data_IF_194223299894
#
_entry.id   IF_194223299894
#
_cell.length_a   1.000
_cell.length_b   1.000
_cell.length_c   1.000
_cell.angle_alpha   90.00
_cell.angle_beta   90.00
_cell.angle_gamma   90.00
#
_symmetry.space_group_name_H-M   'P 1'
#
loop_
_entity.id
_entity.type
_entity.pdbx_description
1 polymer ?
#
# COMPACT_ATOMS: atom_id res chain seq x y z
N UNK A 1 4.97 -30.34 5.59
CA UNK A 1 4.20 -29.50 5.23
C UNK A 1 3.22 -30.30 5.08
N UNK A 2 2.21 -30.76 5.87
CA UNK A 2 0.37 -31.01 5.89
C UNK A 2 0.03 -30.30 4.72
N UNK A 3 -0.70 -31.10 3.66
CA UNK A 3 -1.67 -29.96 2.89
C UNK A 3 -2.41 -29.76 3.63
N UNK A 4 -2.95 -28.52 3.89
CA UNK A 4 -4.35 -27.84 4.65
C UNK A 4 -5.23 -28.27 3.53
N UNK A 5 -6.30 -29.64 3.72
CA UNK A 5 -7.46 -29.49 3.02
C UNK A 5 -8.92 -28.88 3.61
N UNK A 6 -9.62 -28.35 2.92
CA UNK A 6 -10.79 -27.52 3.37
C UNK A 6 -12.02 -28.03 3.76
N UNK A 7 -12.26 -28.32 5.27
CA UNK A 7 -13.25 -29.39 5.15
C UNK A 7 -14.82 -28.98 4.45
N UNK A 8 -14.89 -27.27 4.03
CA UNK A 8 -15.69 -26.82 3.10
C UNK A 8 -15.74 -26.83 1.45
N UNK A 9 -14.94 -27.22 1.30
CA UNK A 9 -14.33 -27.50 -0.40
C UNK A 9 -15.52 -27.52 -1.30
N UNK A 10 -16.49 -28.72 -0.85
CA UNK A 10 -17.21 -29.12 -1.32
C UNK A 10 -18.42 -27.73 -1.50
N UNK A 11 -19.01 -27.79 0.10
CA UNK A 11 -19.95 -26.54 -0.05
C UNK A 11 -19.58 -25.40 -1.01
N UNK A 12 -18.61 -24.72 -1.04
CA UNK A 12 -17.83 -23.72 -1.78
C UNK A 12 -18.22 -23.95 -3.17
N UNK A 13 -17.74 -25.24 -3.61
CA UNK A 13 -17.77 -25.44 -5.21
C UNK A 13 -19.52 -25.73 -5.09
N UNK A 14 -20.73 -25.92 -4.46
CA UNK A 14 -21.81 -26.33 -5.04
C UNK A 14 -22.51 -24.91 -4.78
N UNK A 15 -22.41 -23.64 -3.79
CA UNK A 15 -22.42 -22.31 -3.55
C UNK A 15 -21.90 -21.83 -5.05
N UNK A 16 -20.31 -21.73 -5.13
CA UNK A 16 -20.18 -21.35 -6.98
C UNK A 16 -20.95 -21.76 -8.33
N UNK A 17 -21.74 -23.19 -7.83
CA UNK A 17 -22.43 -23.72 -9.22
C UNK A 17 -23.55 -22.92 -9.21
N UNK A 18 -24.33 -22.70 -7.85
CA UNK A 18 -25.37 -21.94 -7.94
C UNK A 18 -25.48 -20.64 -8.41
N UNK A 19 -24.16 -19.60 -8.04
CA UNK A 19 -24.12 -18.69 -8.81
C UNK A 19 -23.81 -18.32 -10.32
N UNK A 20 -23.36 -19.30 -10.46
CA UNK A 20 -23.23 -19.50 -12.03
C UNK A 20 -24.16 -19.86 -12.76
N UNK A 21 -25.51 -20.41 -12.02
CA UNK A 21 -26.98 -20.37 -13.00
C UNK A 21 -27.57 -19.29 -12.77
N UNK A 22 -27.02 -17.61 -12.30
CA UNK A 22 -27.26 -16.71 -12.68
C UNK A 22 -26.62 -15.83 -14.06
N UNK A 23 -25.56 -16.34 -14.54
CA UNK A 23 -25.11 -16.15 -15.97
C UNK A 23 -25.97 -15.13 -16.91
N UNK A 24 -26.75 -16.04 -16.81
CA UNK A 24 -27.92 -15.92 -18.30
C UNK A 24 -28.61 -14.61 -17.81
N UNK A 25 -28.71 -14.40 -16.88
CA UNK A 25 -29.68 -13.17 -16.20
C UNK A 25 -28.60 -11.93 -16.23
N UNK A 26 -27.63 -12.33 -15.44
CA UNK A 26 -26.39 -11.06 -15.68
C UNK A 26 -26.00 -10.62 -17.33
N UNK A 27 -25.84 -11.87 -18.09
CA UNK A 27 -25.72 -11.12 -19.49
C UNK A 27 -27.19 -10.41 -20.35
N UNK A 28 -27.99 -10.52 -19.23
CA UNK A 28 -29.61 -9.83 -19.70
C UNK A 28 -29.21 -8.20 -19.63
N UNK A 29 -29.16 -8.68 -18.06
CA UNK A 29 -29.22 -7.07 -17.32
C UNK A 29 -27.71 -6.62 -18.02
N UNK A 30 -26.52 -6.80 -18.52
CA UNK A 30 -25.58 -6.09 -19.48
C UNK A 30 -25.76 -5.46 -20.36
N UNK A 31 -26.92 -6.54 -21.53
CA UNK A 31 -27.63 -6.29 -22.75
C UNK A 31 -28.41 -4.85 -22.64
N UNK A 32 -29.43 -5.30 -21.87
CA UNK A 32 -30.39 -3.67 -21.05
C UNK A 32 -29.25 -2.35 -20.67
N UNK A 33 -28.03 -2.52 -20.86
CA UNK A 33 -27.40 -1.18 -20.45
C UNK A 33 -27.01 -0.95 -18.96
N UNK A 34 -27.61 -1.83 -18.05
CA UNK A 34 -26.95 -1.81 -16.71
C UNK A 34 -25.43 -2.31 -16.71
N UNK A 35 -24.98 -1.61 -15.06
CA UNK A 35 -24.25 -2.34 -15.13
C UNK A 35 -24.25 -3.17 -13.97
N UNK A 36 -22.98 -3.97 -13.59
CA UNK A 36 -22.90 -5.03 -12.18
C UNK A 36 -21.94 -4.89 -11.04
N UNK A 37 -22.40 -4.86 -10.09
CA UNK A 37 -21.73 -4.96 -8.94
C UNK A 37 -22.15 -6.10 -8.12
N UNK A 38 -21.35 -7.40 -7.95
CA UNK A 38 -21.03 -8.62 -7.09
C UNK A 38 -20.54 -8.00 -6.03
N UNK A 39 -20.86 -8.22 -4.95
CA UNK A 39 -21.24 -8.20 -3.28
C UNK A 39 -20.97 -9.47 -2.82
N UNK A 40 -20.09 -9.15 -1.37
CA UNK A 40 -20.76 -10.17 -0.47
C UNK A 40 -19.37 -10.66 0.18
N UNK A 41 -19.58 -11.26 1.16
CA UNK A 41 -18.01 -11.57 1.74
C UNK A 41 -17.46 -13.59 0.84
N UNK A 42 -16.02 -13.24 0.44
CA UNK A 42 -15.41 -13.99 0.01
C UNK A 42 -14.31 -13.52 -1.07
N UNK A 43 -13.55 -14.00 -1.96
CA UNK A 43 -13.25 -13.72 -3.36
C UNK A 43 -14.35 -13.70 -4.38
N UNK A 44 -14.73 -13.06 -5.28
CA UNK A 44 -15.50 -13.42 -6.40
C UNK A 44 -14.92 -13.22 -7.71
N UNK A 45 -13.02 -13.30 -7.09
CA UNK A 45 -12.87 -13.08 -8.36
C UNK A 45 -12.44 -14.67 -9.38
N UNK A 46 -12.70 -15.74 -9.04
CA UNK A 46 -12.78 -16.81 -10.11
C UNK A 46 -14.59 -16.56 -10.41
N UNK A 47 -15.45 -16.48 -9.82
CA UNK A 47 -17.01 -16.20 -10.31
C UNK A 47 -16.56 -14.63 -11.43
N UNK A 48 -16.03 -14.24 -11.28
CA UNK A 48 -16.05 -13.36 -12.43
C UNK A 48 -15.46 -13.16 -13.63
N UNK A 49 -14.63 -14.25 -13.77
CA UNK A 49 -13.21 -15.04 -14.31
C UNK A 49 -14.37 -15.70 -15.30
N UNK A 50 -15.18 -16.54 -14.46
CA UNK A 50 -16.05 -18.01 -15.00
C UNK A 50 -16.82 -16.85 -15.93
N UNK A 51 -17.50 -15.65 -15.31
CA UNK A 51 -18.41 -15.19 -16.10
C UNK A 51 -17.95 -14.40 -17.09
N UNK A 52 -16.61 -14.05 -17.35
CA UNK A 52 -16.40 -13.59 -18.40
C UNK A 52 -15.92 -14.46 -19.61
N UNK A 53 -15.65 -15.33 -19.05
CA UNK A 53 -15.65 -16.89 -20.24
C UNK A 53 -16.76 -17.26 -20.89
N UNK A 54 -17.76 -16.90 -19.60
CA UNK A 54 -19.23 -17.56 -20.19
C UNK A 54 -19.86 -16.33 -21.28
N UNK A 55 -19.34 -14.99 -20.87
CA UNK A 55 -20.25 -13.98 -21.91
C UNK A 55 -19.38 -13.58 -22.96
N UNK A 56 -17.85 -13.98 -23.26
CA UNK A 56 -17.37 -14.56 -24.26
C UNK A 56 -18.09 -15.21 -25.10
N UNK A 57 -18.06 -16.36 -24.47
CA UNK A 57 -19.16 -17.54 -25.76
C UNK A 57 -20.04 -17.34 -26.02
N UNK A 58 -20.70 -16.48 -25.28
CA UNK A 58 -22.43 -15.64 -25.84
C UNK A 58 -22.18 -14.80 -26.79
N UNK A 59 -21.45 -13.97 -26.54
CA UNK A 59 -21.02 -12.87 -27.49
C UNK A 59 -20.63 -13.28 -28.78
N UNK A 60 -19.61 -14.49 -28.88
CA UNK A 60 -18.98 -15.29 -29.88
C UNK A 60 -20.19 -15.35 -30.82
N UNK A 61 -21.28 -16.38 -29.84
CA UNK A 61 -21.99 -17.53 -30.77
C UNK A 61 -22.94 -16.40 -31.33
N UNK A 62 -23.73 -14.86 -31.13
CA UNK A 62 -24.54 -13.84 -31.22
C UNK A 62 -24.03 -13.18 -32.30
N UNK A 63 -22.44 -12.97 -32.00
CA UNK A 63 -22.27 -12.11 -33.52
C UNK A 63 -20.86 -12.55 -33.82
N UNK A 64 -20.82 -12.73 -35.21
CA UNK A 64 -19.38 -13.60 -35.82
C UNK A 64 -18.28 -12.39 -35.84
N UNK A 65 -18.18 -11.44 -34.52
CA UNK A 65 -16.96 -10.71 -34.01
C UNK A 65 -16.24 -11.36 -32.24
N UNK A 66 -15.02 -11.03 -32.84
CA UNK A 66 -14.15 -11.17 -31.64
C UNK A 66 -15.06 -9.97 -30.35
N UNK A 67 -15.50 -10.59 -28.99
CA UNK A 67 -15.68 -9.63 -27.99
C UNK A 67 -14.37 -9.08 -27.22
N UNK A 68 -14.35 -8.25 -26.97
CA UNK A 68 -13.42 -7.31 -25.99
C UNK A 68 -13.80 -7.27 -24.38
N UNK A 69 -12.52 -7.72 -23.72
CA UNK A 69 -12.92 -7.88 -22.46
C UNK A 69 -11.78 -7.60 -21.93
N UNK A 70 -11.92 -6.35 -21.10
CA UNK A 70 -10.73 -6.15 -20.52
C UNK A 70 -10.79 -5.90 -18.68
N UNK A 71 -9.84 -7.25 -18.27
CA UNK A 71 -9.81 -6.89 -17.17
C UNK A 71 -9.18 -6.52 -16.41
N UNK A 72 -9.73 -5.76 -15.16
CA UNK A 72 -8.76 -4.62 -13.98
C UNK A 72 -8.57 -5.01 -12.53
N UNK A 73 -7.45 -5.01 -12.53
CA UNK A 73 -6.84 -5.67 -11.09
C UNK A 73 -7.18 -4.72 -10.12
N UNK A 74 -7.80 -3.93 -9.51
CA UNK A 74 -8.04 -3.11 -8.29
C UNK A 74 -7.29 -3.00 -7.31
N UNK A 75 -7.15 -4.60 -6.73
CA UNK A 75 -6.20 -5.07 -5.69
C UNK A 75 -5.12 -4.44 -5.57
N UNK A 76 -3.97 -4.69 -6.75
CA UNK A 76 -2.75 -4.16 -6.86
C UNK A 76 -2.78 -2.18 -6.38
N UNK A 77 -1.80 -2.62 -5.38
CA UNK A 77 -1.38 -1.01 -5.53
C UNK A 77 -0.84 0.39 -5.87
N UNK A 78 -0.60 -0.64 -7.23
CA UNK A 78 0.62 0.01 -8.13
C UNK A 78 -0.27 0.78 -9.40
N UNK A 79 -1.55 -0.02 -9.17
CA UNK A 79 -2.90 0.54 -10.45
C UNK A 79 -2.90 1.97 -10.19
N UNK A 80 -3.02 2.91 -11.72
CA UNK A 80 -2.73 3.91 -11.80
C UNK A 80 -3.92 4.14 -12.99
N UNK A 81 -5.14 5.32 -12.65
CA UNK A 81 -5.80 5.60 -13.37
C UNK A 81 -5.48 5.79 -15.08
N UNK A 82 -4.14 6.12 -14.99
CA UNK A 82 -3.40 5.85 -15.67
C UNK A 82 -3.14 4.89 -17.32
N UNK A 83 -3.00 4.03 -16.66
CA UNK A 83 -2.40 2.49 -17.15
C UNK A 83 -3.69 1.93 -17.38
N UNK A 84 -5.16 2.28 -16.65
CA UNK A 84 -6.15 1.69 -16.91
C UNK A 84 -6.95 2.48 -18.42
N UNK A 85 -6.36 3.86 -18.74
CA UNK A 85 -7.18 3.98 -19.80
C UNK A 85 -6.39 3.85 -20.62
N UNK A 86 -5.05 3.98 -20.85
CA UNK A 86 -4.17 3.35 -21.54
C UNK A 86 -4.15 1.84 -22.21
N UNK A 87 -4.77 1.15 -21.72
CA UNK A 87 -4.96 -0.32 -21.96
C UNK A 87 -6.39 -0.66 -22.34
N UNK A 88 -7.31 0.21 -22.33
CA UNK A 88 -8.67 0.80 -22.73
C UNK A 88 -8.47 1.27 -24.52
N UNK A 89 -7.50 2.51 -24.63
CA UNK A 89 -7.11 3.12 -25.59
C UNK A 89 -6.24 1.96 -26.26
N UNK A 90 -5.69 1.19 -26.23
CA UNK A 90 -4.79 0.44 -27.28
C UNK A 90 -5.45 -0.76 -27.32
N UNK A 91 -6.55 -1.54 -26.83
CA UNK A 91 -7.75 -2.41 -26.90
C UNK A 91 -8.55 -1.68 -28.67
N UNK A 92 -8.94 -0.70 -28.35
CA UNK A 92 -9.53 -0.25 -29.40
C UNK A 92 -8.81 0.75 -30.36
N UNK A 93 -7.92 1.14 -30.60
CA UNK A 93 -6.91 2.01 -31.21
C UNK A 93 -5.68 1.17 -31.58
N UNK A 94 -5.25 1.37 -32.80
CA UNK A 94 -3.89 0.69 -33.48
C UNK A 94 -2.82 1.01 -32.81
N UNK A 95 -2.13 0.14 -32.80
CA UNK A 95 -0.66 0.83 -32.28
C UNK A 95 0.14 1.92 -32.49
N UNK A 96 -0.17 2.53 -33.73
CA UNK A 96 0.14 3.87 -34.49
C UNK A 96 0.09 4.99 -33.57
N UNK A 97 -1.17 5.03 -33.27
CA UNK A 97 -1.59 6.50 -32.27
C UNK A 97 -0.88 7.15 -31.17
N UNK A 98 -0.02 7.99 -31.12
CA UNK A 98 0.48 8.42 -29.68
C UNK A 98 -0.72 9.18 -28.88
N UNK A 99 -0.80 8.37 -27.88
CA UNK A 99 -1.62 8.46 -26.32
C UNK A 99 -1.09 10.01 -26.27
N UNK A 100 -1.84 10.48 -25.27
CA UNK A 100 -1.64 12.03 -24.61
C UNK A 100 -1.33 11.16 -23.17
N UNK A 101 -0.56 12.15 -22.50
CA UNK A 101 0.69 11.67 -20.97
C UNK A 101 -0.72 11.69 -20.25
N UNK A 102 -1.38 12.86 -20.10
CA UNK A 102 -2.44 13.25 -18.68
C UNK A 102 -3.60 12.74 -18.60
N UNK A 103 -4.20 11.98 -18.00
CA UNK A 103 -4.97 11.26 -17.59
C UNK A 103 -6.53 11.64 -18.29
N UNK A 104 -7.40 12.92 -18.19
CA UNK A 104 -8.29 13.81 -18.03
C UNK A 104 -8.10 13.94 -20.20
N UNK A 105 -7.12 14.13 -20.99
CA UNK A 105 -7.20 13.99 -21.88
C UNK A 105 -7.24 12.66 -22.50
N UNK A 106 -6.55 11.58 -21.86
CA UNK A 106 -6.99 10.42 -22.41
C UNK A 106 -7.94 10.05 -22.26
N UNK A 107 -9.04 10.00 -21.08
CA UNK A 107 -10.79 9.77 -20.83
C UNK A 107 -11.21 10.67 -22.00
N UNK A 108 -11.07 11.81 -22.37
CA UNK A 108 -11.74 13.04 -23.28
C UNK A 108 -11.74 11.92 -24.90
N UNK A 109 -10.41 11.91 -25.14
CA UNK A 109 -9.79 10.67 -26.38
C UNK A 109 -10.49 9.29 -26.70
N UNK A 110 -10.45 8.94 -25.26
CA UNK A 110 -11.35 7.33 -25.16
C UNK A 110 -12.93 7.46 -25.97
N UNK A 111 -13.66 8.76 -25.05
CA UNK A 111 -14.99 9.31 -25.37
C UNK A 111 -15.51 9.43 -26.48
N UNK A 112 -14.47 10.62 -27.44
CA UNK A 112 -14.78 10.97 -28.55
C UNK A 112 -14.65 9.79 -29.52
N UNK A 113 -13.26 8.72 -29.03
CA UNK A 113 -12.97 7.93 -29.69
C UNK A 113 -14.35 6.52 -30.48
N UNK A 114 -15.00 6.42 -29.03
CA UNK A 114 -15.94 5.86 -29.03
C UNK A 114 -17.73 6.13 -29.36
N UNK A 115 -17.59 7.44 -29.51
CA UNK A 115 -18.85 8.16 -30.17
C UNK A 115 -18.21 8.28 -31.71
N UNK A 116 -17.03 8.56 -32.31
CA UNK A 116 -16.92 8.33 -33.61
C UNK A 116 -17.02 6.97 -34.29
N UNK A 117 -16.74 6.23 -33.55
CA UNK A 117 -16.04 4.75 -33.82
C UNK A 117 -16.71 3.65 -33.21
N UNK A 118 -18.22 3.42 -33.11
CA UNK A 118 -18.43 2.76 -32.38
C UNK A 118 -18.22 1.10 -32.54
N UNK A 119 -17.83 0.50 -31.70
CA UNK A 119 -17.34 -0.89 -31.70
C UNK A 119 -19.09 -1.86 -31.79
N UNK A 120 -18.94 -2.48 -32.99
CA UNK A 120 -20.17 -3.71 -32.71
C UNK A 120 -20.53 -4.05 -31.66
N UNK A 121 -19.52 -4.32 -30.81
CA UNK A 121 -19.90 -5.19 -29.62
C UNK A 121 -19.59 -4.16 -28.72
N UNK A 122 -20.21 -3.96 -27.09
CA UNK A 122 -19.36 -2.91 -26.06
C UNK A 122 -18.44 -3.60 -25.68
N UNK A 123 -17.90 -3.05 -25.19
CA UNK A 123 -16.10 -3.20 -24.50
C UNK A 123 -16.94 -3.07 -22.99
N UNK A 124 -16.51 -4.50 -22.89
CA UNK A 124 -16.31 -5.10 -21.43
C UNK A 124 -15.64 -5.08 -20.54
N UNK A 125 -15.81 -4.42 -19.45
CA UNK A 125 -14.73 -3.66 -18.61
C UNK A 125 -15.00 -4.90 -17.03
N UNK A 126 -14.18 -5.84 -16.62
CA UNK A 126 -14.48 -6.60 -15.46
C UNK A 126 -13.54 -5.88 -14.60
N UNK A 127 -14.26 -5.25 -13.28
CA UNK A 127 -12.58 -4.33 -12.33
C UNK A 127 -13.05 -5.47 -11.41
N UNK A 128 -11.81 -6.25 -10.77
CA UNK A 128 -11.99 -7.08 -9.48
C UNK A 128 -11.55 -5.66 -7.98
N UNK A 129 -12.49 -5.47 -7.25
CA UNK A 129 -11.66 -4.72 -6.56
C UNK A 129 -11.95 -3.39 -6.46
N UNK A 130 -13.43 -2.94 -7.04
CA UNK A 130 -14.02 -1.32 -7.03
C UNK A 130 -13.13 -0.50 -5.85
N UNK A 131 -13.80 -1.16 -4.80
CA UNK A 131 -13.40 -0.70 -3.88
C UNK A 131 -11.94 -0.27 -2.96
N UNK A 132 -11.30 -1.46 -3.97
CA UNK A 132 -9.83 -1.22 -4.01
C UNK A 132 -9.01 0.09 -3.70
N UNK A 133 -7.98 0.39 -2.73
CA UNK A 133 -7.33 1.08 -2.26
C UNK A 133 -6.66 1.98 -3.27
N UNK A 134 -6.30 2.00 -4.49
CA UNK A 134 -5.46 2.66 -5.61
C UNK A 134 -7.03 3.36 -6.34
N UNK A 135 -8.18 2.69 -6.35
CA UNK A 135 -9.13 2.78 -7.30
C UNK A 135 -10.24 3.89 -6.26
N UNK A 136 -10.29 3.99 -5.11
CA UNK A 136 -10.82 4.47 -3.94
C UNK A 136 -11.29 6.19 -3.87
N UNK A 137 -10.09 6.46 -4.91
CA UNK A 137 -10.10 8.27 -4.56
C UNK A 137 -11.62 8.58 -5.27
N UNK A 138 -11.97 9.36 -5.13
CA UNK A 138 -13.05 10.26 -5.66
C UNK A 138 -12.79 10.80 -7.30
N UNK A 139 -12.11 11.10 -7.70
CA UNK A 139 -11.33 11.32 -8.76
C UNK A 139 -11.69 10.02 -9.94
N UNK A 140 -10.87 8.95 -9.14
CA UNK A 140 -10.90 7.66 -10.07
C UNK A 140 -12.17 7.43 -10.04
N UNK A 141 -13.07 7.12 -9.12
CA UNK A 141 -14.20 6.92 -9.10
C UNK A 141 -15.69 7.11 -10.22
N UNK A 142 -14.71 8.78 -10.57
CA UNK A 142 -15.68 9.76 -10.77
C UNK A 142 -15.58 9.45 -12.60
N UNK A 143 -14.42 8.86 -12.76
CA UNK A 143 -13.48 8.62 -13.92
C UNK A 143 -14.28 7.45 -14.73
N UNK A 144 -14.15 5.99 -13.77
CA UNK A 144 -14.80 4.90 -14.03
C UNK A 144 -16.42 5.27 -13.97
N UNK A 145 -17.06 6.07 -13.37
CA UNK A 145 -18.62 6.21 -13.58
C UNK A 145 -19.18 7.02 -14.52
N UNK A 146 -18.13 8.08 -15.34
CA UNK A 146 -18.22 8.60 -16.65
C UNK A 146 -17.87 7.41 -17.82
N UNK A 147 -17.61 6.74 -17.47
CA UNK A 147 -16.83 5.38 -18.43
C UNK A 147 -17.94 4.51 -18.52
N UNK A 148 -18.39 4.13 -17.53
CA UNK A 148 -19.43 2.82 -17.10
C UNK A 148 -20.90 3.51 -18.03
N UNK A 149 -20.69 5.00 -17.62
CA UNK A 149 -22.64 5.46 -18.12
C UNK A 149 -22.28 5.97 -20.04
N UNK A 150 -21.28 5.18 -20.45
CA UNK A 150 -21.45 5.79 -22.64
C UNK A 150 -22.12 3.94 -22.49
N UNK A 151 -22.76 3.70 -23.53
CA UNK A 151 -23.62 3.00 -23.94
C UNK A 151 -22.85 1.67 -24.36
N UNK A 152 -21.77 2.18 -25.43
CA UNK A 152 -20.71 1.14 -25.29
C UNK A 152 -19.70 0.31 -24.71
N UNK A 153 -19.93 0.76 -23.36
CA UNK A 153 -19.15 0.03 -22.54
C UNK A 153 -19.73 -0.23 -21.40
N UNK A 154 -19.59 -1.51 -21.07
CA UNK A 154 -20.55 -2.73 -20.04
C UNK A 154 -19.57 -3.01 -18.85
N UNK A 155 -20.03 -2.52 -17.55
CA UNK A 155 -19.18 -2.72 -16.45
C UNK A 155 -19.70 -4.00 -15.63
N UNK A 156 -18.93 -4.97 -15.61
CA UNK A 156 -19.23 -5.54 -13.92
C UNK A 156 -17.86 -5.53 -12.91
N UNK A 157 -18.36 -5.25 -11.58
CA UNK A 157 -17.47 -4.47 -10.95
C UNK A 157 -17.45 -5.62 -9.65
N UNK A 158 -16.64 -5.83 -9.02
CA UNK A 158 -16.84 -6.63 -7.67
C UNK A 158 -16.42 -5.78 -6.65
N UNK A 159 -16.78 -5.57 -5.58
CA UNK A 159 -16.61 -5.05 -4.01
C UNK A 159 -16.42 -5.58 -3.13
N UNK A 160 -15.85 -5.56 -1.59
CA UNK A 160 -15.56 -6.25 -1.10
C UNK A 160 -16.01 -5.68 0.37
N UNK A 161 -15.00 -4.25 0.51
CA UNK A 161 -15.33 -3.75 1.67
C UNK A 161 -17.06 -3.21 2.04
N UNK A 162 -17.36 -3.63 3.45
CA UNK A 162 -18.95 -3.10 3.92
C UNK A 162 -19.18 -2.00 3.57
N UNK A 163 -18.18 -0.66 3.19
CA UNK A 163 -18.80 0.67 3.44
C UNK A 163 -18.31 0.67 1.64
N UNK A 164 -18.25 0.52 1.04
CA UNK A 164 -18.34 0.79 -0.56
C UNK A 164 -19.43 1.18 -1.19
N UNK A 165 -20.64 1.24 -0.58
CA UNK A 165 -21.61 1.99 -0.91
C UNK A 165 -21.38 3.36 -0.52
N UNK A 166 -20.99 3.93 0.18
CA UNK A 166 -20.28 5.36 0.68
C UNK A 166 -19.12 6.14 -0.17
N UNK A 167 -18.73 5.04 -1.25
CA UNK A 167 -17.60 5.33 -2.74
C UNK A 167 -18.52 6.65 -3.64
N UNK A 168 -19.80 6.63 -3.48
CA UNK A 168 -20.54 7.08 -4.35
C UNK A 168 -21.87 8.26 -3.97
N UNK A 169 -21.23 9.07 -4.41
CA UNK A 169 -23.03 10.14 -4.25
C UNK A 169 -23.78 10.02 -5.32
N UNK A 170 -24.91 10.77 -5.00
CA UNK A 170 -25.88 10.45 -6.03
C UNK A 170 -25.43 10.65 -7.67
N UNK A 171 -24.63 11.45 -7.98
CA UNK A 171 -24.02 11.86 -9.45
C UNK A 171 -23.47 10.45 -10.28
N UNK A 172 -22.10 10.06 -9.42
CA UNK A 172 -21.59 8.60 -10.35
C UNK A 172 -22.44 7.57 -9.83
N UNK A 173 -23.45 7.47 -8.37
CA UNK A 173 -24.52 6.28 -8.62
C UNK A 173 -25.55 6.27 -9.69
N UNK A 174 -25.95 7.34 -10.47
CA UNK A 174 -26.53 7.72 -11.15
C UNK A 174 -25.80 7.37 -12.50
N UNK A 175 -24.61 8.05 -12.64
CA UNK A 175 -23.99 7.66 -14.24
C UNK A 175 -23.60 5.86 -13.77
N UNK A 176 -23.05 5.20 -12.97
CA UNK A 176 -22.75 3.80 -12.76
C UNK A 176 -23.91 2.76 -13.11
N UNK A 177 -25.44 3.30 -12.60
CA UNK A 177 -26.62 2.39 -13.14
C UNK A 177 -26.22 0.95 -12.29
N UNK A 178 -25.60 0.58 -11.64
CA UNK A 178 -25.56 -0.69 -11.04
C UNK A 178 -26.56 -1.14 -10.58
N UNK A 179 -26.59 -2.65 -10.61
CA UNK A 179 -27.62 -3.40 -10.00
C UNK A 179 -26.53 -4.44 -9.08
N UNK A 180 -27.08 -4.79 -8.47
CA UNK A 180 -25.84 -5.57 -6.97
C UNK A 180 -26.73 -6.57 -6.81
N UNK A 181 -25.76 -7.52 -7.08
CA UNK A 181 -25.79 -9.20 -7.05
C UNK A 181 -25.08 -9.34 -5.38
N UNK A 182 -25.83 -10.54 -4.61
CA UNK A 182 -25.03 -10.82 -3.67
C UNK A 182 -24.16 -12.26 -4.03
N UNK A 183 -22.96 -12.28 -4.16
CA UNK A 183 -22.22 -13.31 -4.29
C UNK A 183 -21.32 -13.74 -3.49
N UNK A 184 -21.92 -14.14 -2.12
CA UNK A 184 -21.03 -15.02 -1.07
C UNK A 184 -20.33 -16.18 -1.50
N UNK A 185 -19.05 -16.01 -1.62
CA UNK A 185 -18.29 -17.52 -1.69
C UNK A 185 -18.23 -17.45 -0.72
N UNK A 186 -17.26 -17.37 0.49
CA UNK A 186 -16.47 -17.69 1.36
C UNK A 186 -15.40 -18.16 0.79
N UNK A 187 -14.51 -17.90 -0.42
CA UNK A 187 -13.23 -17.99 -0.64
C UNK A 187 -12.18 -17.09 -0.05
N UNK A 188 -11.22 -17.87 0.15
CA UNK A 188 -10.34 -17.07 0.63
C UNK A 188 -9.32 -15.75 -0.68
N UNK A 189 -9.24 -14.89 0.41
CA UNK A 189 -8.63 -13.57 -0.53
C UNK A 189 -7.28 -14.07 -0.55
N UNK A 190 -6.82 -14.80 -0.01
CA UNK A 190 -4.77 -15.09 -0.10
C UNK A 190 -4.60 -16.25 -1.28
N UNK A 191 -3.51 -16.30 -1.83
CA UNK A 191 -2.22 -14.93 -1.66
C UNK A 191 -2.44 -13.67 -2.84
N UNK A 192 -3.80 -13.66 -3.53
CA UNK A 192 -3.71 -12.37 -4.59
C UNK A 192 -4.14 -11.12 -4.36
N UNK A 193 -5.48 -11.67 -3.27
CA UNK A 193 -5.74 -10.12 -2.94
C UNK A 193 -5.70 -9.20 -1.88
N UNK A 194 -4.96 -10.50 -0.85
CA UNK A 194 -4.48 -10.09 0.09
C UNK A 194 -3.35 -10.88 0.21
N UNK A 195 -2.41 -10.24 0.73
CA UNK A 195 -1.02 -10.61 0.73
C UNK A 195 -0.78 -10.73 2.63
N UNK A 196 -1.27 -11.60 3.46
CA UNK A 196 -1.09 -11.25 4.78
C UNK A 196 0.16 -10.93 4.90
N UNK A 197 1.48 -11.70 4.81
CA UNK A 197 2.20 -11.57 5.20
C UNK A 197 3.09 -9.95 4.98
N UNK A 198 3.18 -9.52 3.69
CA UNK A 198 3.55 -8.12 3.29
C UNK A 198 2.42 -7.41 3.88
N UNK A 199 1.17 -7.38 4.16
CA UNK A 199 0.32 -6.36 4.99
C UNK A 199 1.15 -6.18 6.35
N UNK A 200 0.96 -7.28 6.78
CA UNK A 200 1.72 -7.11 8.52
C UNK A 200 3.03 -6.58 8.58
N UNK A 201 3.69 -7.21 7.79
CA UNK A 201 5.55 -6.40 7.21
C UNK A 201 5.28 -4.77 7.33
N UNK A 202 4.07 -4.40 6.06
CA UNK A 202 3.91 -2.74 6.10
C UNK A 202 3.45 -2.18 7.36
N UNK A 203 2.26 -2.94 7.97
CA UNK A 203 1.93 -2.62 9.17
C UNK A 203 2.62 -2.05 10.47
N UNK A 204 3.94 -2.96 10.43
CA UNK A 204 4.76 -3.16 11.60
C UNK A 204 6.00 -1.99 11.03
N UNK A 205 5.75 -1.56 9.59
CA UNK A 205 6.87 -0.83 8.95
C UNK A 205 8.00 -1.74 8.85
N UNK A 206 7.73 -2.58 8.54
CA UNK A 206 8.73 -3.83 7.65
C UNK A 206 8.33 -3.55 6.43
N UNK A 207 8.04 -2.67 5.40
CA UNK A 207 7.73 -2.89 4.46
C UNK A 207 8.80 -2.64 3.43
N UNK A 208 9.95 -3.44 3.80
CA UNK A 208 11.08 -3.00 2.69
C UNK A 208 11.70 -4.27 2.47
N UNK A 209 11.10 -5.21 3.32
CA UNK A 209 11.44 -6.70 4.05
C UNK A 209 12.29 -7.82 3.26
N UNK A 210 12.03 -7.93 1.86
CA UNK A 210 11.88 -9.05 1.23
C UNK A 210 13.58 -9.10 0.67
N UNK A 211 13.72 -7.67 0.00
CA UNK A 211 14.76 -7.37 -0.68
C UNK A 211 15.67 -6.61 0.48
N UNK A 212 15.27 -5.78 1.67
CA UNK A 212 16.25 -5.03 2.72
C UNK A 212 15.87 -5.76 3.96
N UNK A 213 15.33 -6.86 4.57
CA UNK A 213 14.90 -7.13 5.39
C UNK A 213 16.64 -8.14 6.04
N UNK A 214 17.11 -8.27 7.26
CA UNK A 214 17.52 -9.52 8.21
C UNK A 214 18.40 -10.22 7.16
N UNK A 215 17.10 -11.07 6.18
CA UNK A 215 17.69 -11.99 5.42
C UNK A 215 18.08 -11.22 3.59
N UNK A 216 17.86 -10.52 3.62
CA UNK A 216 18.20 -10.18 2.23
C UNK A 216 19.89 -9.10 2.69
N UNK A 217 19.60 -8.62 3.72
CA UNK A 217 21.08 -7.92 4.10
C UNK A 217 22.02 -8.43 4.47
N UNK A 218 21.58 -9.46 4.80
CA UNK A 218 22.73 -11.19 5.24
C UNK A 218 23.03 -11.47 3.91
N UNK A 219 22.30 -11.55 3.30
CA UNK A 219 22.51 -12.10 1.94
C UNK A 219 23.65 -11.43 1.05
N UNK A 220 23.74 -9.81 1.38
CA UNK A 220 24.22 -9.16 0.63
C UNK A 220 25.69 -9.04 1.17
N UNK A 221 25.68 -8.78 2.52
CA UNK A 221 26.99 -8.99 3.46
C UNK A 221 27.69 -10.54 3.39
N UNK A 222 27.12 -11.65 3.40
CA UNK A 222 27.64 -12.79 2.51
C UNK A 222 28.72 -12.58 1.38
N UNK A 223 28.10 -11.93 0.12
CA UNK A 223 28.68 -11.00 -1.43
C UNK A 223 30.02 -10.31 -1.08
N UNK A 224 29.67 -9.62 0.27
CA UNK A 224 30.67 -8.63 0.09
C UNK A 224 32.64 -9.18 0.62
N UNK A 225 33.47 -8.25 0.68
CA UNK A 225 34.73 -8.26 1.35
C UNK A 225 34.91 -8.41 2.70
N UNK A 226 35.57 -8.85 3.34
CA UNK A 226 35.69 -8.33 4.96
C UNK A 226 35.85 -7.69 5.32
N UNK A 227 36.45 -6.54 4.38
CA UNK A 227 36.85 -5.08 5.21
C UNK A 227 35.62 -4.49 5.06
N UNK A 228 34.69 -4.82 4.13
CA UNK A 228 33.19 -4.25 4.19
C UNK A 228 32.23 -5.00 4.83
N UNK A 229 32.58 -5.84 5.39
CA UNK A 229 31.79 -6.77 6.69
C UNK A 229 32.27 -6.31 7.78
N UNK A 230 34.00 -6.06 8.07
CA UNK A 230 33.95 -5.50 9.55
C UNK A 230 33.60 -3.82 9.40
N UNK A 231 33.17 -2.87 8.37
CA UNK A 231 32.88 -2.32 8.27
C UNK A 231 31.31 -1.68 8.87
N UNK A 232 30.70 -2.50 8.43
CA UNK A 232 29.06 -3.00 8.83
C UNK A 232 29.40 -3.05 10.06
N UNK A 233 29.63 -4.39 10.70
CA UNK A 233 29.54 -4.70 12.02
C UNK A 233 30.32 -3.27 12.76
N UNK A 234 31.20 -2.47 12.79
CA UNK A 234 31.86 -1.16 13.73
C UNK A 234 30.66 -0.17 13.61
N UNK A 235 29.50 -0.38 12.81
CA UNK A 235 28.61 0.87 12.41
C UNK A 235 27.42 0.25 13.42
N UNK A 236 27.13 -0.51 13.01
CA UNK A 236 26.23 -1.93 13.62
C UNK A 236 26.33 -1.53 16.12
N UNK A 237 27.71 -2.37 15.77
CA UNK A 237 28.00 -2.16 17.08
C UNK A 237 27.75 -0.62 17.78
N UNK A 238 27.97 0.25 17.02
CA UNK A 238 27.97 1.68 17.69
C UNK A 238 26.99 1.68 17.66
N UNK A 239 26.13 1.64 16.95
CA UNK A 239 24.81 2.17 16.83
C UNK A 239 24.06 1.62 17.95
N UNK A 240 24.29 0.01 18.47
CA UNK A 240 23.66 -0.41 19.23
C UNK A 240 24.41 0.09 20.58
N UNK A 241 25.43 0.26 20.84
CA UNK A 241 25.85 0.97 22.10
C UNK A 241 25.25 2.04 21.90
N UNK A 242 25.19 3.22 21.34
CA UNK A 242 24.51 4.90 21.31
C UNK A 242 23.02 4.61 21.49
N UNK A 243 22.46 3.38 21.03
CA UNK A 243 21.45 3.20 21.74
C UNK A 243 21.28 3.04 22.90
N UNK A 244 21.54 2.30 23.77
CA UNK A 244 21.97 1.64 25.16
C UNK A 244 22.02 2.59 26.17
N UNK A 245 23.01 3.34 25.91
CA UNK A 245 23.18 4.55 26.49
C UNK A 245 22.27 5.79 26.43
N UNK A 246 21.16 5.98 25.11
CA UNK A 246 19.93 7.01 25.70
C UNK A 246 19.20 6.08 26.51
N UNK A 247 18.77 4.83 26.22
CA UNK A 247 17.62 4.27 27.47
C UNK A 247 18.10 4.51 28.72
N UNK A 248 19.57 4.37 28.96
CA UNK A 248 19.80 4.26 30.10
C UNK A 248 20.20 5.87 31.31
N UNK A 249 20.27 7.21 29.72
CA UNK A 249 19.89 8.13 30.83
C UNK A 249 18.33 8.49 30.51
N UNK A 250 17.55 8.39 29.69
CA UNK A 250 16.06 8.30 29.69
C UNK A 250 15.62 7.67 31.18
N UNK A 251 16.36 6.42 31.55
CA UNK A 251 15.76 5.88 32.46
C UNK A 251 16.31 6.40 33.99
N UNK A 252 17.70 6.75 33.66
CA UNK A 252 17.28 7.68 35.18
C UNK A 252 17.13 9.01 35.24
N UNK A 253 16.34 9.65 33.84
CA UNK A 253 16.17 11.36 33.67
C UNK A 253 14.65 10.62 33.94
N UNK A 254 14.13 10.03 34.51
CA UNK A 254 12.76 9.31 34.72
C UNK A 254 13.21 8.91 36.22
N UNK A 255 13.94 8.30 36.52
CA UNK A 255 14.52 8.11 38.31
C UNK A 255 14.62 9.54 38.75
N UNK A 256 15.14 10.34 37.94
CA UNK A 256 15.16 11.73 38.75
C UNK A 256 14.12 12.62 38.80
N UNK A 257 13.26 12.62 37.81
CA UNK A 257 11.81 12.79 38.15
C UNK A 257 10.91 12.14 39.19
N UNK A 258 11.08 11.24 39.38
CA UNK A 258 10.24 10.33 40.73
C UNK A 258 11.05 10.86 41.48
N UNK A 259 12.42 11.22 41.57
CA UNK A 259 13.14 11.44 42.97
C UNK A 259 12.76 13.23 43.37
N UNK A 260 12.42 13.94 42.63
CA UNK A 260 11.44 15.12 42.96
C UNK A 260 10.58 15.43 43.03
N UNK A 261 9.71 14.78 43.02
CA UNK A 261 8.16 14.58 43.53
C UNK A 261 7.97 14.25 44.68
N UNK A 262 8.89 13.59 45.43
CA UNK A 262 9.04 12.81 46.79
C UNK A 262 8.78 14.42 47.61
N UNK A 263 9.57 15.65 47.12
CA UNK A 263 9.79 16.65 48.07
C UNK A 263 8.98 18.11 48.45
N UNK A 264 7.36 17.61 47.89
CA UNK A 264 6.35 18.21 47.95
C UNK A 264 5.21 17.89 48.70
N UNK A 265 5.11 16.81 49.61
CA UNK A 265 4.08 16.61 50.66
C UNK A 265 3.69 17.58 51.63
N UNK A 266 2.93 19.24 51.30
CA UNK A 266 2.66 19.21 52.49
C UNK A 266 1.42 20.32 51.81
N UNK A 267 0.23 20.22 51.61
CA UNK A 267 -1.17 21.07 51.89
C UNK A 267 -2.01 19.90 51.42
N UNK A 268 -2.38 19.27 52.09
CA UNK A 268 -4.37 18.70 52.00
C UNK A 268 -5.31 20.15 52.07
N UNK A 269 -5.54 20.36 51.26
CA UNK A 269 -6.91 21.26 51.28
C UNK A 269 -8.05 20.85 50.36
N UNK A 270 -9.03 20.69 51.33
CA UNK A 270 -10.62 20.28 50.69
C UNK A 270 -11.29 21.39 50.12
N UNK A 271 -12.07 20.74 49.14
CA UNK A 271 -13.69 21.21 48.93
C UNK A 271 -13.72 21.25 47.05
N UNK A 272 -14.93 20.05 46.81
CA UNK A 272 -15.99 20.07 45.69
C UNK A 272 -16.22 20.74 44.50
N UNK A 273 -16.61 20.14 43.44
CA UNK A 273 -17.53 19.78 43.02
C UNK A 273 -18.32 20.76 41.41
N UNK A 274 -18.61 20.25 40.22
CA UNK A 274 -18.09 21.04 39.21
C UNK A 274 -19.51 21.53 38.77
N UNK A 275 -19.40 22.81 37.56
CA UNK A 275 -20.55 23.73 36.94
C UNK A 275 -19.58 24.10 35.85
N UNK A 276 -20.18 24.11 34.79
CA UNK A 276 -20.28 24.62 33.65
C UNK A 276 -21.90 25.24 33.05
N UNK A 277 -22.65 26.57 32.42
CA UNK A 277 -21.74 27.03 31.15
C UNK A 277 -22.34 28.68 31.54
N UNK A 278 -21.55 29.37 30.57
CA UNK A 278 -22.25 30.39 29.42
C UNK A 278 -21.26 31.85 29.23
N UNK A 279 -21.49 32.45 27.72
CA UNK A 279 -21.43 33.51 27.43
C UNK A 279 -20.23 34.41 26.68
N UNK A 280 -19.50 33.85 25.70
CA UNK A 280 -19.12 34.71 24.80
C UNK A 280 -18.54 36.36 25.28
N UNK A 281 -17.43 36.38 24.75
CA UNK A 281 -16.94 37.82 24.24
C UNK A 281 -15.96 37.35 23.18
N UNK A 282 -15.96 38.45 22.02
CA UNK A 282 -15.65 38.37 20.67
C UNK A 282 -14.41 39.45 20.58
N UNK A 283 -13.43 38.43 19.72
CA UNK A 283 -12.16 39.46 19.59
C UNK A 283 -10.97 38.76 19.40
N UNK A 284 -10.42 38.93 17.69
CA UNK A 284 -9.20 38.84 17.45
C UNK A 284 -8.76 37.48 17.29
N UNK A 285 -8.23 36.96 15.61
CA UNK A 285 -8.14 36.01 14.73
C UNK A 285 -6.43 36.31 14.80
N UNK A 286 -5.69 35.39 15.58
CA UNK A 286 -4.01 35.69 14.78
C UNK A 286 -4.03 33.95 14.85
N UNK A 287 -3.61 33.91 13.33
CA UNK A 287 -3.36 32.30 12.68
C UNK A 287 -2.83 31.22 13.62
N UNK A 288 -3.61 30.04 14.10
CA UNK A 288 -3.13 29.08 14.70
C UNK A 288 -2.84 27.77 13.34
N UNK A 289 -1.85 27.79 13.44
CA UNK A 289 -0.78 26.72 12.49
C UNK A 289 -1.59 25.73 13.28
N UNK A 290 -1.64 24.73 12.69
CA UNK A 290 -2.21 23.14 12.72
C UNK A 290 -1.84 22.46 13.76
N UNK A 291 -1.05 22.12 14.81
CA UNK A 291 -0.34 21.38 15.29
C UNK A 291 -0.41 19.37 14.74
N UNK A 292 0.22 19.40 13.66
CA UNK A 292 0.04 18.07 13.28
C UNK A 292 0.50 17.11 14.47
N UNK A 293 -0.41 15.69 14.64
CA UNK A 293 -0.40 14.66 15.74
C UNK A 293 1.60 14.42 15.60
N UNK A 294 2.44 13.96 16.94
CA UNK A 294 3.81 13.78 17.21
C UNK A 294 3.66 12.22 16.29
N UNK A 295 4.29 12.28 15.14
CA UNK A 295 4.58 11.12 14.48
C UNK A 295 5.74 10.59 15.55
N UNK A 296 5.03 10.00 15.68
CA UNK A 296 6.42 8.88 16.72
C UNK A 296 8.19 8.64 15.75
N UNK A 297 8.52 9.41 15.04
CA UNK A 297 9.70 9.21 15.43
C UNK A 297 10.78 9.36 16.45
N UNK A 298 11.11 7.98 16.50
CA UNK A 298 12.02 7.68 17.83
C UNK A 298 13.56 8.71 17.37
N UNK A 299 14.31 9.32 18.42
CA UNK A 299 15.36 9.29 18.19
C UNK A 299 16.45 9.01 16.95
N UNK A 300 16.39 9.29 15.62
CA UNK A 300 17.34 8.64 15.27
C UNK A 300 18.70 8.08 15.71
N UNK A 301 19.37 7.32 16.87
CA UNK A 301 20.78 6.84 16.91
C UNK A 301 21.68 6.80 15.68
N UNK A 302 22.45 7.92 15.36
CA UNK A 302 22.73 7.49 14.07
C UNK A 302 24.51 7.81 14.84
N UNK A 303 25.60 7.52 14.04
CA UNK A 303 27.21 7.46 14.47
C UNK A 303 27.49 8.63 13.37
N UNK A 304 28.56 9.52 14.19
CA UNK A 304 29.04 10.88 13.38
C UNK A 304 29.81 10.00 12.39
N UNK A 305 30.00 10.57 11.20
CA UNK A 305 30.97 10.19 10.17
C UNK A 305 32.36 10.33 10.35
N UNK A 306 33.03 11.12 11.35
CA UNK A 306 34.46 11.01 11.36
C UNK A 306 34.40 10.16 13.09
N UNK A 307 33.64 9.75 13.78
CA UNK A 307 34.15 8.61 14.75
C UNK A 307 34.27 7.28 14.26
N UNK A 308 33.20 7.03 12.87
CA UNK A 308 33.48 5.34 11.71
C UNK A 308 34.45 5.91 11.56
N UNK A 309 35.11 7.12 10.95
CA UNK A 309 35.94 7.02 9.89
C UNK A 309 37.07 6.36 11.03
N UNK A 310 37.26 7.03 12.19
CA UNK A 310 38.45 6.93 13.15
C UNK A 310 38.74 5.41 13.48
N UNK A 311 37.20 5.20 13.92
CA UNK A 311 37.31 3.71 14.40
C UNK A 311 37.75 2.60 13.28
N UNK A 312 37.37 3.10 11.85
CA UNK A 312 37.46 2.09 10.79
C UNK A 312 38.85 2.30 10.73
N UNK A 313 39.83 2.66 10.86
CA UNK A 313 40.94 3.10 10.74
C UNK A 313 41.77 2.54 12.25
N UNK A 314 41.88 2.43 13.00
CA UNK A 314 41.87 1.94 14.43
C UNK A 314 42.07 0.50 13.80
N UNK A 315 40.64 -0.06 13.18
CA UNK A 315 40.40 -1.95 13.17
C UNK A 315 41.17 -2.15 11.79
N UNK A 316 41.97 -1.26 11.17
CA UNK A 316 42.92 -1.13 9.72
C UNK A 316 41.96 -1.55 8.71
N UNK A 317 40.51 -1.33 9.11
CA UNK A 317 39.73 -1.67 7.87
C UNK A 317 39.42 -0.86 6.27
N UNK A 318 39.93 0.10 6.65
CA UNK A 318 40.18 1.10 5.94
C UNK A 318 41.75 1.68 6.04
N UNK A 319 42.47 2.42 4.65
CA UNK A 319 43.62 2.76 5.32
C UNK A 319 43.79 4.24 4.92
N UNK A 320 42.69 4.91 3.80
CA UNK A 320 42.12 6.20 3.33
C UNK A 320 40.99 6.47 3.20
N UNK A 321 40.91 7.56 3.06
CA UNK A 321 39.00 8.36 3.36
C UNK A 321 38.56 7.84 2.17
N UNK A 322 39.37 8.40 1.07
CA UNK A 322 38.22 7.10 -0.65
C UNK A 322 38.01 6.28 -0.65
N UNK A 323 38.46 4.98 0.25
CA UNK A 323 38.40 3.59 0.25
C UNK A 323 37.17 3.86 1.08
N UNK A 324 37.34 4.12 2.77
CA UNK A 324 35.98 4.23 3.64
C UNK A 324 35.21 5.14 2.74
N UNK A 325 34.79 5.92 1.65
CA UNK A 325 33.95 6.46 0.74
C UNK A 325 33.46 5.54 0.14
N UNK A 326 34.08 4.68 -0.45
CA UNK A 326 33.84 3.92 -1.87
C UNK A 326 32.82 2.64 -0.80
N UNK A 327 33.17 2.04 0.12
CA UNK A 327 32.52 0.89 1.22
C UNK A 327 31.24 1.65 1.55
N UNK A 328 31.26 3.24 1.87
CA UNK A 328 29.90 3.60 2.69
C UNK A 328 29.31 3.98 0.94
N UNK A 329 29.61 4.32 -0.08
CA UNK A 329 28.65 3.98 -1.28
C UNK A 329 28.28 2.98 -1.51
N UNK A 330 29.07 1.96 -1.65
CA UNK A 330 28.61 0.39 -1.78
C UNK A 330 27.37 -0.07 -0.53
N UNK A 331 27.46 0.66 0.46
CA UNK A 331 26.24 0.44 1.38
C UNK A 331 24.69 1.38 0.91
N UNK A 332 25.26 2.44 0.63
CA UNK A 332 24.13 3.40 0.20
C UNK A 332 23.47 2.77 -1.46
N UNK A 333 24.04 2.30 -2.22
CA UNK A 333 23.99 1.71 -3.19
C UNK A 333 22.81 0.25 -3.08
N UNK A 334 23.48 -0.74 -1.98
CA UNK A 334 22.32 -1.62 -1.17
C UNK A 334 21.62 -1.34 -0.40
N UNK A 335 21.06 0.08 -0.25
CA UNK A 335 20.21 0.76 0.72
C UNK A 335 20.39 0.12 2.38
N UNK A 336 21.42 -0.40 2.77
CA UNK A 336 21.76 -0.67 3.82
C UNK A 336 21.97 0.45 4.68
N UNK A 337 22.58 1.70 4.56
CA UNK A 337 22.64 3.03 5.67
C UNK A 337 21.88 3.85 4.50
N UNK A 338 21.13 4.90 5.97
CA UNK A 338 21.34 5.96 5.61
C UNK A 338 22.02 7.17 5.98
N UNK A 339 22.60 8.50 5.30
CA UNK A 339 23.08 9.44 6.21
C UNK A 339 22.57 10.62 5.95
N UNK A 340 22.52 11.29 7.35
CA UNK A 340 21.69 12.85 7.14
C UNK A 340 22.75 13.54 8.36
N UNK A 341 22.56 14.91 7.46
CA UNK A 341 23.48 16.37 8.20
C UNK A 341 22.72 16.27 9.28
N UNK A 342 23.26 16.77 10.61
CA UNK A 342 22.13 17.12 11.55
C UNK A 342 22.38 18.47 11.79
N UNK A 343 21.99 19.29 12.35
CA UNK A 343 21.75 21.09 12.37
C UNK A 343 23.05 21.63 12.82
N UNK A 344 24.08 20.95 13.24
CA UNK A 344 25.40 21.50 13.63
C UNK A 344 26.43 21.35 12.11
N UNK A 345 25.60 20.87 11.20
CA UNK A 345 26.42 20.25 9.82
C UNK A 345 27.47 18.97 10.06
N UNK A 346 27.17 18.45 11.13
CA UNK A 346 27.70 16.69 11.11
C UNK A 346 26.83 15.98 10.72
N UNK A 347 27.76 15.02 9.94
CA UNK A 347 26.86 13.80 8.81
C UNK A 347 27.22 12.78 9.83
N UNK A 348 25.21 12.29 10.26
CA UNK A 348 25.44 11.19 10.95
C UNK A 348 24.92 9.75 9.68
N UNK A 349 25.43 8.39 9.57
CA UNK A 349 25.24 7.51 9.78
C UNK A 349 24.58 6.59 10.26
N UNK A 350 22.75 6.13 9.87
CA UNK A 350 22.70 4.84 10.64
C UNK A 350 22.33 3.75 9.76
N UNK A 351 21.95 2.46 10.53
CA UNK A 351 21.44 1.37 9.74
C UNK A 351 19.93 1.71 9.69
N UNK A 352 18.97 1.52 9.34
CA UNK A 352 17.22 1.33 9.10
C UNK A 352 16.82 0.43 9.85
N UNK A 353 17.25 -0.24 10.68
CA UNK A 353 16.51 -1.33 11.33
C UNK A 353 16.91 -1.22 12.65
N UNK A 354 15.80 -2.48 13.27
CA UNK A 354 15.73 -2.53 14.67
C UNK A 354 16.56 -2.83 15.56
N UNK A 355 16.51 -2.42 16.65
CA UNK A 355 17.70 -3.32 17.93
C UNK A 355 17.53 -4.63 17.28
N UNK A 356 16.80 -5.18 17.98
CA UNK A 356 17.00 -7.20 17.73
C UNK A 356 17.19 -7.47 16.53
N UNK A 357 17.05 -6.74 15.03
CA UNK A 357 17.48 -7.24 13.78
C UNK A 357 19.17 -6.58 13.72
N UNK A 358 19.22 -5.84 14.22
CA UNK A 358 20.78 -5.15 14.59
C UNK A 358 21.59 -6.08 15.30
N UNK A 359 21.26 -6.69 16.34
CA UNK A 359 21.96 -7.79 17.52
C UNK A 359 22.10 -8.79 16.84
N UNK A 360 20.41 -9.62 15.89
CA UNK A 360 21.08 -10.53 15.39
C UNK A 360 21.78 -10.44 14.01
N UNK A 361 22.22 -9.67 13.63
CA UNK A 361 22.65 -9.17 12.44
C UNK A 361 24.41 -9.31 12.99
N UNK A 362 24.55 -8.51 13.78
CA UNK A 362 25.93 -8.81 14.67
C UNK A 362 26.32 -9.96 14.93
N UNK A 363 25.27 -10.61 15.54
CA UNK A 363 25.90 -11.94 15.63
C UNK A 363 26.42 -13.00 14.45
N UNK A 364 25.70 -12.79 13.32
CA UNK A 364 25.73 -13.30 12.02
C UNK A 364 27.24 -12.22 11.54
N UNK A 365 27.44 -11.67 12.00
CA UNK A 365 29.05 -11.13 11.38
C UNK A 365 29.84 -11.23 12.73
N UNK A 366 29.64 -11.96 13.18
CA UNK A 366 31.06 -12.14 14.92
C UNK A 366 31.17 -13.64 14.60
N UNK A 367 30.60 -14.57 14.30
CA UNK A 367 30.87 -15.91 13.57
C UNK A 367 31.64 -15.85 12.15
#
# INVERSE_FOLDING_TARGET
MQKYEDPHEDDMAYLHALHSRSFDQWVYELENGFNICLYGFGSKRRLAEDFAAHLYHHQSSTTNSTPRIVIINGYNPTLTPKDILTTILTSLLPSSVKLPATPPLLHALLLTTLSAKPPVIPLTLITHALDGAPLRRAATQTLLANLASHPHITLLATADTPTFPLLWDLGTRSALRLLFHDCTTFASFAPIELDAVEAVNDLLGRSGRRVQGRDGVGFVLRSLPENARGLFRILVAEQLAASADLDDDAAAAALAAQAADDDDEDNLGFADVPQTPSKRGRGAKKAAKEAALPSSTAPVVGVEYRVLYHKAVEEFVCSNEMGFRTLLKEFHDHQMIESRKDGGGAERLWAPFRGDDLEGLLEELVE
#
